data_IF_360228872240
#
_entry.id   IF_360228872240
#
_cell.length_a   1.000
_cell.length_b   1.000
_cell.length_c   1.000
_cell.angle_alpha   90.00
_cell.angle_beta   90.00
_cell.angle_gamma   90.00
#
_symmetry.space_group_name_H-M   'P 1'
#
loop_
_entity.id
_entity.type
_entity.pdbx_description
1 polymer ?
#
# COMPACT_ATOMS: atom_id res chain seq x y z
N UNK A 1 -13.02 -8.69 -3.84
CA UNK A 1 -12.04 -8.35 -3.88
C UNK A 1 -10.56 -8.40 -5.17
N UNK A 2 -9.83 -7.12 -4.83
CA UNK A 2 -8.87 -7.04 -6.25
C UNK A 2 -8.04 -7.94 -6.44
N UNK A 3 -8.09 -8.49 -8.02
CA UNK A 3 -6.78 -9.28 -8.27
C UNK A 3 -5.45 -8.88 -8.24
N UNK A 4 -4.77 -8.65 -7.14
CA UNK A 4 -3.36 -8.23 -6.92
C UNK A 4 -2.19 -8.41 -8.51
N UNK A 5 -2.39 -9.90 -8.57
CA UNK A 5 -1.93 -10.74 -9.31
C UNK A 5 -1.64 -10.48 -11.11
N UNK A 6 -0.54 -10.13 -11.55
CA UNK A 6 -0.25 -9.95 -13.24
C UNK A 6 -0.59 -8.54 -13.12
N UNK A 7 -0.58 -7.30 -12.21
CA UNK A 7 -1.08 -6.23 -12.27
C UNK A 7 0.16 -5.38 -13.79
N UNK A 8 -0.20 -4.24 -14.31
CA UNK A 8 0.77 -3.84 -15.13
C UNK A 8 1.10 -2.75 -14.42
N UNK A 9 2.38 -2.35 -14.04
CA UNK A 9 2.25 -1.23 -12.87
C UNK A 9 3.92 -0.37 -14.17
N UNK A 10 3.26 0.68 -13.84
CA UNK A 10 4.20 2.25 -14.85
C UNK A 10 4.81 3.25 -13.90
N UNK A 11 6.17 3.88 -14.20
CA UNK A 11 6.27 5.15 -13.29
C UNK A 11 5.60 5.76 -13.91
N UNK A 12 4.84 7.04 -12.96
CA UNK A 12 3.50 8.08 -13.24
C UNK A 12 3.77 8.86 -13.94
N UNK A 13 5.30 9.59 -14.41
CA UNK A 13 5.42 10.01 -15.62
C UNK A 13 5.10 9.63 -16.94
N UNK A 14 4.82 8.19 -17.17
CA UNK A 14 4.85 7.55 -17.95
C UNK A 14 2.90 7.14 -18.24
N UNK A 15 1.81 7.34 -17.35
CA UNK A 15 0.95 7.10 -17.03
C UNK A 15 -0.32 8.34 -17.64
N UNK A 16 -1.09 8.20 -18.72
CA UNK A 16 -1.66 9.18 -19.08
C UNK A 16 -3.13 9.52 -18.49
N UNK A 17 -3.90 10.27 -19.07
CA UNK A 17 -4.91 10.55 -17.97
C UNK A 17 -5.77 10.31 -17.10
N UNK A 18 -4.45 10.33 -16.37
CA UNK A 18 -5.02 10.41 -14.46
C UNK A 18 -6.11 11.12 -14.25
N UNK A 19 -7.29 11.55 -13.60
CA UNK A 19 -8.26 12.54 -13.44
C UNK A 19 -7.44 13.31 -12.17
N UNK A 20 -7.77 14.70 -12.38
CA UNK A 20 -7.20 15.09 -11.20
C UNK A 20 -7.47 14.84 -9.78
N UNK A 21 -8.66 14.69 -9.44
CA UNK A 21 -9.39 14.25 -8.18
C UNK A 21 -8.17 12.91 -7.40
N UNK A 22 -8.15 11.70 -8.75
CA UNK A 22 -7.71 11.17 -8.44
C UNK A 22 -6.21 10.80 -8.20
N UNK A 23 -5.69 12.10 -8.97
CA UNK A 23 -3.63 12.10 -9.09
C UNK A 23 -3.36 12.11 -7.63
N UNK A 24 -4.37 13.60 -6.83
CA UNK A 24 -4.14 13.36 -5.61
C UNK A 24 -3.64 12.80 -4.70
N UNK A 25 -4.18 11.59 -5.09
CA UNK A 25 -4.28 10.37 -3.95
C UNK A 25 -3.45 9.29 -4.52
N UNK A 26 -2.87 9.53 -5.53
CA UNK A 26 -2.08 8.81 -6.28
C UNK A 26 0.00 9.36 -6.05
N UNK A 27 -0.44 10.58 -6.54
CA UNK A 27 0.76 11.42 -6.65
C UNK A 27 1.05 11.39 -5.09
N UNK A 28 1.34 11.13 -4.24
CA UNK A 28 1.37 12.15 -2.88
C UNK A 28 2.49 11.69 -1.67
N UNK A 29 3.35 12.34 -1.22
CA UNK A 29 4.62 12.23 -0.07
C UNK A 29 4.07 12.11 0.78
N UNK A 30 3.16 12.41 1.40
CA UNK A 30 2.48 12.04 2.96
C UNK A 30 1.82 10.67 2.76
N UNK A 31 1.39 10.73 4.39
CA UNK A 31 0.81 9.29 4.56
C UNK A 31 -0.29 9.41 4.68
N UNK A 32 -0.99 8.35 3.67
CA UNK A 32 -2.24 7.92 3.34
C UNK A 32 -3.30 8.14 4.41
N UNK A 33 -2.57 7.34 5.44
CA UNK A 33 -3.78 7.53 6.28
C UNK A 33 -4.35 8.88 6.86
N UNK A 34 -3.34 9.71 6.87
CA UNK A 34 -2.90 11.13 7.77
C UNK A 34 -4.71 11.61 7.13
N UNK A 35 -3.86 11.46 5.65
CA UNK A 35 -4.61 12.29 4.61
C UNK A 35 -6.12 11.52 4.34
N UNK A 36 -6.80 10.25 5.05
CA UNK A 36 -7.82 9.79 5.04
C UNK A 36 -8.71 10.57 6.39
N UNK A 37 -8.06 10.18 7.31
CA UNK A 37 -7.89 10.83 8.93
C UNK A 37 -8.35 12.59 8.69
N UNK A 38 -8.01 13.20 7.52
CA UNK A 38 -8.29 14.47 7.52
C UNK A 38 -9.44 14.64 6.49
N UNK A 39 -9.88 13.54 5.64
CA UNK A 39 -11.24 13.25 4.55
C UNK A 39 -12.69 13.17 5.47
N UNK A 40 -11.82 12.40 6.49
CA UNK A 40 -13.11 11.53 7.06
C UNK A 40 -13.37 11.65 8.44
N UNK A 41 -14.31 11.68 9.05
CA UNK A 41 -14.93 12.03 10.57
C UNK A 41 -14.51 10.64 11.01
N UNK A 42 -14.54 9.64 10.84
CA UNK A 42 -14.25 8.02 11.15
C UNK A 42 -13.63 7.54 10.56
N UNK A 43 -12.16 6.95 10.67
CA UNK A 43 -11.56 6.50 10.01
C UNK A 43 -11.06 5.35 10.78
N UNK A 44 -11.11 4.01 10.08
CA UNK A 44 -10.83 3.21 11.23
C UNK A 44 -10.43 1.46 10.05
N UNK A 45 -9.74 1.03 10.15
CA UNK A 45 -9.16 -0.33 9.48
C UNK A 45 -9.41 -1.76 10.06
N UNK A 46 -9.62 -2.20 8.72
CA UNK A 46 -10.09 -3.85 8.79
C UNK A 46 -8.98 -4.46 8.27
N UNK A 47 -8.86 -5.60 9.32
CA UNK A 47 -7.47 -6.33 9.02
C UNK A 47 -8.30 -7.39 7.89
N UNK A 48 -7.91 -8.04 7.02
CA UNK A 48 -8.37 -9.11 6.04
C UNK A 48 -7.57 -10.23 6.69
N UNK A 49 -6.28 -9.61 6.44
CA UNK A 49 -5.12 -11.35 6.53
C UNK A 49 -3.77 -10.27 7.42
N UNK A 50 -3.20 -11.34 7.59
CA UNK A 50 -1.84 -10.98 8.28
C UNK A 50 -1.22 -12.84 8.35
N UNK A 51 -0.72 -13.55 6.99
CA UNK A 51 -0.42 -14.59 7.43
C UNK A 51 0.72 -14.94 6.38
N UNK A 52 2.07 -16.03 7.15
CA UNK A 52 2.79 -16.34 6.05
C UNK A 52 2.23 -16.36 4.20
N UNK A 53 2.43 -16.30 3.44
CA UNK A 53 1.74 -16.82 1.86
C UNK A 53 2.62 -16.93 1.08
N UNK A 54 1.95 -17.16 -0.26
CA UNK A 54 3.57 -16.98 -1.55
C UNK A 54 2.78 -15.36 -1.92
N UNK A 55 4.35 -14.98 -1.94
CA UNK A 55 4.69 -13.69 -2.77
C UNK A 55 4.03 -13.75 -3.92
N UNK A 56 3.84 -12.67 -5.15
CA UNK A 56 3.54 -13.36 -6.43
C UNK A 56 4.76 -13.16 -7.32
N UNK A 57 5.02 -13.48 -8.50
CA UNK A 57 6.74 -13.89 -9.10
C UNK A 57 6.80 -11.96 -9.09
N UNK A 58 5.97 -11.20 -9.67
CA UNK A 58 6.32 -9.63 -9.85
C UNK A 58 6.73 -8.56 -8.72
N UNK A 59 6.16 -9.59 -7.29
CA UNK A 59 6.68 -8.50 -6.14
C UNK A 59 7.61 -9.16 -5.91
N UNK A 60 8.10 -10.33 -5.66
CA UNK A 60 9.59 -10.96 -5.41
C UNK A 60 10.82 -10.72 -6.35
N UNK A 61 10.08 -10.83 -7.78
CA UNK A 61 11.56 -9.98 -8.19
C UNK A 61 11.28 -8.09 -7.86
N UNK A 62 10.86 -7.62 -7.86
CA UNK A 62 10.83 -6.62 -7.14
C UNK A 62 11.61 -5.86 -6.08
N UNK A 63 11.44 -7.46 -5.47
CA UNK A 63 11.80 -7.08 -3.95
C UNK A 63 13.08 -7.41 -3.87
N UNK A 64 13.35 -8.36 -4.86
CA UNK A 64 14.96 -9.02 -5.17
C UNK A 64 14.93 -9.98 -3.56
N UNK A 65 13.62 -10.06 -3.40
CA UNK A 65 13.70 -11.35 -2.07
C UNK A 65 13.24 -13.07 -2.61
N UNK A 66 13.51 -13.84 -2.22
CA UNK A 66 13.20 -14.80 -2.26
C UNK A 66 13.04 -15.88 -0.98
N UNK A 67 13.45 -15.71 0.62
CA UNK A 67 12.72 -15.59 1.42
C UNK A 67 11.16 -15.86 2.34
N UNK A 68 10.99 -15.94 3.22
CA UNK A 68 9.52 -16.02 4.12
C UNK A 68 8.95 -14.91 3.75
N UNK A 69 8.07 -14.55 3.65
CA UNK A 69 7.09 -13.16 3.66
C UNK A 69 5.98 -13.49 4.38
N UNK A 70 5.56 -11.97 5.06
CA UNK A 70 3.79 -12.18 5.80
C UNK A 70 3.68 -11.59 4.39
N UNK A 71 2.17 -11.60 4.13
CA UNK A 71 1.25 -11.01 3.19
C UNK A 71 0.36 -10.23 4.44
N UNK A 72 -0.13 -8.87 4.19
CA UNK A 72 -0.91 -8.68 5.25
C UNK A 72 -1.60 -7.64 3.81
N UNK A 73 -2.87 -8.05 3.91
CA UNK A 73 -4.27 -7.41 3.49
C UNK A 73 -5.31 -6.70 4.50
N UNK A 74 -5.50 -5.26 4.42
CA UNK A 74 -6.57 -4.45 4.83
C UNK A 74 -7.11 -3.41 4.09
N UNK A 75 -8.45 -3.30 4.83
CA UNK A 75 -9.24 -2.35 4.31
C UNK A 75 -8.86 -1.39 5.28
N UNK A 76 -8.88 0.17 4.59
CA UNK A 76 -8.96 1.58 5.16
C UNK A 76 -10.23 1.86 5.02
N UNK A 77 -10.81 2.21 6.13
CA UNK A 77 -12.24 2.70 5.69
C UNK A 77 -12.67 4.14 6.48
N UNK A 78 -12.83 4.90 5.54
CA UNK A 78 -13.58 6.07 6.25
C UNK A 78 -15.25 6.49 5.88
N UNK A 79 -15.38 7.08 7.22
CA UNK A 79 -17.16 6.81 7.57
C UNK A 79 -17.72 5.25 7.13
N UNK A 80 -17.49 4.33 7.94
CA UNK A 80 -17.72 3.13 7.85
C UNK A 80 -17.42 2.42 6.29
N UNK A 81 -16.87 3.42 5.40
CA UNK A 81 -17.32 2.48 4.09
C UNK A 81 -15.78 1.98 3.96
N UNK A 82 -15.34 0.90 2.80
CA UNK A 82 -14.09 0.52 2.10
C UNK A 82 -13.30 1.64 0.94
N UNK A 83 -12.91 2.17 1.44
CA UNK A 83 -12.24 3.19 0.44
C UNK A 83 -10.96 3.08 -0.35
N UNK A 84 -10.35 2.42 0.61
CA UNK A 84 -8.50 1.81 0.09
C UNK A 84 -8.26 0.57 0.45
N UNK A 85 -8.39 -0.59 -0.09
CA UNK A 85 -7.08 -1.90 0.20
C UNK A 85 -6.41 -1.79 -0.04
N UNK A 86 -5.73 -2.01 1.02
CA UNK A 86 -4.19 -2.50 1.18
C UNK A 86 -3.53 -3.69 0.76
N UNK A 87 -2.67 -4.30 0.08
CA UNK A 87 -1.71 -5.11 0.05
C UNK A 87 -0.27 -4.68 0.37
N UNK A 88 0.41 -5.60 1.62
CA UNK A 88 1.59 -5.22 1.91
C UNK A 88 2.71 -6.32 2.07
N UNK A 89 3.97 -6.59 1.54
CA UNK A 89 4.54 -7.71 1.52
C UNK A 89 5.77 -7.31 2.46
N UNK A 90 6.03 -8.53 3.61
CA UNK A 90 6.77 -8.02 4.34
C UNK A 90 7.76 -9.40 5.19
N UNK A 91 9.24 -9.36 3.94
CA UNK A 91 9.90 -10.03 4.69
C UNK A 91 10.31 -10.68 5.87
N UNK A 92 10.78 -11.99 6.62
CA UNK A 92 10.62 -11.73 7.73
C UNK A 92 11.89 -11.52 7.73
N UNK A 93 12.06 -10.65 8.56
CA UNK A 93 14.16 -10.52 8.82
C UNK A 93 13.92 -10.03 10.11
N UNK A 94 15.15 -9.28 10.82
CA UNK A 94 15.19 -8.68 12.16
C UNK A 94 14.75 -7.20 11.92
N UNK A 95 14.84 -6.50 10.78
CA UNK A 95 14.52 -5.24 10.57
C UNK A 95 12.83 -5.49 10.86
N UNK A 96 12.39 -6.09 10.06
CA UNK A 96 10.87 -6.08 10.24
C UNK A 96 9.80 -6.72 11.16
N UNK A 97 10.20 -7.00 12.23
CA UNK A 97 10.13 -7.73 13.25
C UNK A 97 8.89 -6.47 14.25
N UNK A 98 8.89 -5.43 13.93
CA UNK A 98 7.98 -4.34 14.39
C UNK A 98 7.03 -4.80 13.25
N UNK A 99 6.91 -4.26 12.78
CA UNK A 99 5.73 -4.22 11.76
C UNK A 99 5.29 -5.68 11.72
N UNK A 100 5.23 -6.88 11.93
CA UNK A 100 4.88 -8.07 12.09
C UNK A 100 4.29 -7.69 13.35
N UNK A 101 3.85 -7.08 14.29
CA UNK A 101 3.15 -6.51 15.23
C UNK A 101 2.02 -5.67 15.36
N UNK A 102 2.16 -4.95 14.43
CA UNK A 102 1.54 -3.76 14.56
C UNK A 102 -0.10 -3.56 14.53
N UNK A 103 -0.26 -4.90 14.67
CA UNK A 103 -2.29 -5.36 14.97
C UNK A 103 -2.78 -4.41 13.91
N UNK A 104 -3.86 -3.73 14.39
CA UNK A 104 -4.92 -2.82 13.59
C UNK A 104 -4.28 -1.26 13.31
N UNK A 105 -2.77 -1.32 13.79
CA UNK A 105 -2.46 0.20 13.09
C UNK A 105 -2.04 0.35 11.73
N UNK A 106 -2.31 0.84 11.07
CA UNK A 106 -2.01 1.97 9.39
C UNK A 106 -0.30 1.18 9.48
N UNK A 107 0.05 0.61 8.39
CA UNK A 107 1.71 0.27 8.07
C UNK A 107 2.04 1.44 7.42
N UNK A 108 1.35 2.33 6.48
CA UNK A 108 1.44 3.58 6.25
C UNK A 108 2.17 4.50 7.43
N UNK A 109 1.21 4.54 8.61
CA UNK A 109 1.66 5.43 9.92
C UNK A 109 3.45 4.66 10.33
N UNK A 110 3.06 3.96 10.53
CA UNK A 110 4.65 3.35 11.15
C UNK A 110 5.71 3.43 9.91
N UNK A 111 5.26 3.38 8.93
CA UNK A 111 6.74 3.52 7.76
C UNK A 111 7.05 4.98 7.53
N UNK A 112 5.76 5.80 7.75
CA UNK A 112 6.01 7.22 7.57
C UNK A 112 6.74 7.80 9.09
N UNK A 113 6.53 7.62 10.03
CA UNK A 113 6.93 8.03 11.22
C UNK A 113 8.56 7.99 11.72
N UNK A 114 9.08 7.15 11.31
CA UNK A 114 10.46 6.20 10.85
C UNK A 114 11.45 7.21 9.87
N UNK A 115 12.04 8.09 10.48
CA UNK A 115 12.96 8.91 9.35
C UNK A 115 14.03 8.43 8.89
N UNK A 116 14.17 7.45 8.59
CA UNK A 116 15.29 6.11 8.67
C UNK A 116 14.92 5.57 7.42
N UNK A 117 13.55 4.82 6.99
CA UNK A 117 12.99 4.57 6.31
C UNK A 117 12.64 5.60 5.10
N UNK A 118 13.30 4.70 3.82
CA UNK A 118 13.24 5.58 2.65
C UNK A 118 12.27 5.31 2.15
N UNK A 119 11.16 5.96 1.30
CA UNK A 119 10.44 5.20 -0.04
C UNK A 119 10.97 5.21 -1.42
N UNK A 120 11.24 4.49 -2.32
CA UNK A 120 11.16 4.50 -3.59
C UNK A 120 10.72 5.23 -3.84
N UNK A 121 10.99 5.35 -5.76
CA UNK A 121 9.64 5.87 -6.64
C UNK A 121 7.94 4.87 -6.90
N UNK A 122 7.28 5.51 -6.86
CA UNK A 122 5.80 5.35 -7.09
C UNK A 122 5.62 4.79 -8.54
N UNK A 123 5.60 3.54 -8.49
CA UNK A 123 4.40 2.78 -9.76
C UNK A 123 3.28 2.81 -9.23
N UNK A 124 2.78 3.13 -10.72
CA UNK A 124 1.08 3.41 -10.45
C UNK A 124 0.15 2.29 -11.79
N UNK A 125 -0.72 1.77 -11.35
CA UNK A 125 -1.78 0.84 -12.06
C UNK A 125 -3.25 1.24 -12.09
N UNK A 126 -3.54 1.16 -13.18
CA UNK A 126 -5.05 1.27 -13.70
C UNK A 126 -5.57 -0.27 -14.06
N UNK A 127 -6.81 -0.85 -13.05
CA UNK A 127 -7.41 -1.88 -13.73
C UNK A 127 -8.74 -2.07 -13.35
N UNK A 128 -9.52 -2.62 -14.14
CA UNK A 128 -10.40 -2.69 -13.94
C UNK A 128 -11.18 -1.38 -13.19
N UNK A 129 -11.27 -0.24 -13.77
CA UNK A 129 -11.78 0.85 -13.58
C UNK A 129 -11.05 1.39 -11.96
N UNK A 130 -10.15 0.47 -11.61
CA UNK A 130 -9.29 1.09 -10.40
C UNK A 130 -8.28 1.42 -10.19
N UNK A 131 -8.35 2.14 -9.75
CA UNK A 131 -6.92 2.83 -9.36
C UNK A 131 -5.93 2.56 -8.72
N UNK A 132 -4.53 2.14 -8.77
CA UNK A 132 -3.34 1.86 -7.87
C UNK A 132 -2.16 2.20 -7.42
N UNK A 133 -1.08 2.52 -6.70
CA UNK A 133 -0.26 2.86 -6.73
C UNK A 133 0.85 1.56 -5.26
N UNK A 134 1.64 1.62 -5.99
CA UNK A 134 2.62 0.81 -5.18
C UNK A 134 4.42 1.56 -5.20
N UNK A 135 5.00 1.16 -3.52
CA UNK A 135 6.06 1.39 -3.24
C UNK A 135 6.98 0.41 -2.34
N UNK A 136 8.12 0.74 -2.51
CA UNK A 136 9.35 0.18 -1.81
C UNK A 136 9.43 0.85 -0.47
N UNK A 137 9.59 0.33 0.65
CA UNK A 137 10.05 0.82 1.69
C UNK A 137 11.68 0.42 2.36
N UNK A 138 12.36 0.75 2.61
CA UNK A 138 13.69 0.45 2.74
C UNK A 138 14.18 0.39 4.22
N UNK A 139 13.53 -0.79 4.99
CA UNK A 139 14.16 -0.59 6.86
C UNK A 139 15.08 -1.13 6.78
N UNK A 140 16.35 -0.61 7.31
CA UNK A 140 17.28 -0.78 7.80
C UNK A 140 18.26 -1.74 6.12
N UNK A 141 18.49 -2.98 6.40
CA UNK A 141 18.82 -3.54 4.88
C UNK A 141 17.58 -4.26 4.16
N UNK A 142 16.53 -4.60 5.02
CA UNK A 142 15.28 -5.32 4.09
C UNK A 142 14.63 -4.16 3.77
N UNK A 143 13.89 -4.56 2.38
CA UNK A 143 12.52 -3.94 1.76
C UNK A 143 11.35 -4.18 1.85
N UNK A 144 10.28 -3.36 1.77
CA UNK A 144 9.19 -3.79 2.08
C UNK A 144 7.84 -3.11 0.89
N UNK A 145 7.00 -4.14 0.58
CA UNK A 145 6.65 -3.61 -0.88
C UNK A 145 5.06 -3.21 -0.17
N UNK A 146 4.65 -2.23 -0.49
CA UNK A 146 3.27 -1.47 0.32
C UNK A 146 2.70 -0.52 -1.32
N UNK A 147 1.12 -1.88 -1.48
CA UNK A 147 0.83 -1.48 -2.83
C UNK A 147 -0.88 -1.30 -2.20
N UNK A 148 -1.90 -0.21 -2.70
CA UNK A 148 -2.60 0.70 -2.49
C UNK A 148 -3.72 0.70 -3.58
N UNK A 149 -4.86 0.05 -3.31
CA UNK A 149 -5.84 0.29 -4.35
C UNK A 149 -6.90 1.18 -3.97
N UNK A 150 -7.61 2.19 -5.09
CA UNK A 150 -8.37 3.34 -4.27
C UNK A 150 -9.37 3.14 -4.63
N UNK A 151 -10.94 2.52 -4.05
CA UNK A 151 -11.82 2.05 -4.16
C UNK A 151 -12.61 3.66 -4.83
N UNK A 152 -13.39 3.35 -5.63
CA UNK A 152 -14.46 4.77 -6.36
C UNK A 152 -15.20 5.31 -5.33
N UNK A 153 -15.17 5.07 -4.03
CA UNK A 153 -15.67 5.85 -2.91
C UNK A 153 -14.96 6.74 -2.46
N UNK A 154 -13.79 6.76 -2.70
CA UNK A 154 -12.52 7.89 -2.38
C UNK A 154 -12.92 8.68 -2.90
N UNK A 155 -13.47 8.11 -4.14
CA UNK A 155 -13.68 9.98 -4.80
C UNK A 155 -15.29 10.19 -5.32
N UNK A 156 -15.96 9.22 -4.80
CA UNK A 156 -17.30 9.89 -4.80
C UNK A 156 -17.41 11.02 -4.23
N UNK A 157 -17.92 12.49 -4.80
CA UNK A 157 -18.88 13.35 -4.11
C UNK A 157 -20.15 13.11 -3.71
#
# INVERSE_FOLDING_TARGET
MINTKNLIWSNLNQVSNIPNHVLTWLDDHQSLTAKLKQKFNHFSINVLSQAESLVHADETELLNWNGQSIVREVELLGDDQVVVFARSIIPITNDTQNLLKIGNKPLGEVLFNDKNIKRSQLQITHTHGTWGRRSIFTIGSTQVLVSEFFIKNLYAV
#
